data_IF_804259619203
#
_entry.id   IF_804259619203
#
_cell.length_a   1.000
_cell.length_b   1.000
_cell.length_c   1.000
_cell.angle_alpha   90.00
_cell.angle_beta   90.00
_cell.angle_gamma   90.00
#
_symmetry.space_group_name_H-M   'P 1'
#
loop_
_entity.id
_entity.type
_entity.pdbx_description
1 polymer ?
#
# COMPACT_ATOMS: atom_id res chain seq x y z
N UNK A 1 -25.69 20.07 -47.89
CA UNK A 1 -24.80 20.41 -46.79
C UNK A 1 -24.63 21.41 -46.09
N UNK A 2 -25.74 22.29 -46.34
CA UNK A 2 -25.83 23.50 -45.67
C UNK A 2 -26.58 24.18 -44.17
N UNK A 3 -27.58 22.97 -44.32
CA UNK A 3 -28.21 23.12 -42.91
C UNK A 3 -28.12 22.14 -41.73
N UNK A 4 -26.84 20.81 -41.94
CA UNK A 4 -25.80 21.08 -40.31
C UNK A 4 -24.98 21.69 -39.93
N UNK A 5 -24.48 23.07 -40.74
CA UNK A 5 -23.51 23.92 -40.26
C UNK A 5 -23.99 25.07 -39.70
N UNK A 6 -25.22 25.46 -39.79
CA UNK A 6 -25.82 26.43 -39.16
C UNK A 6 -26.19 25.60 -37.99
N UNK A 7 -26.53 24.18 -37.46
CA UNK A 7 -27.02 24.11 -36.15
C UNK A 7 -25.79 23.80 -35.31
N UNK A 8 -24.70 23.75 -35.45
CA UNK A 8 -23.17 23.73 -34.72
C UNK A 8 -22.92 25.41 -34.17
N UNK A 9 -23.33 26.03 -35.14
CA UNK A 9 -22.73 27.58 -34.65
C UNK A 9 -23.82 28.34 -33.51
N UNK A 10 -25.01 27.55 -34.10
CA UNK A 10 -26.32 28.51 -33.14
C UNK A 10 -26.26 27.35 -31.31
N UNK A 11 -25.39 26.37 -31.67
CA UNK A 11 -25.49 26.05 -30.19
C UNK A 11 -24.26 26.19 -29.56
N UNK A 12 -23.08 26.45 -30.37
CA UNK A 12 -21.83 27.34 -29.94
C UNK A 12 -22.10 28.81 -28.87
N UNK A 13 -23.19 29.26 -30.06
CA UNK A 13 -23.27 30.60 -29.49
C UNK A 13 -24.16 30.55 -27.87
N UNK A 14 -24.93 29.66 -27.41
CA UNK A 14 -25.93 29.30 -27.03
C UNK A 14 -25.20 29.23 -25.59
N UNK A 15 -24.31 28.13 -25.75
CA UNK A 15 -23.27 27.57 -24.69
C UNK A 15 -22.29 28.90 -23.89
N UNK A 16 -21.74 29.50 -25.18
CA UNK A 16 -20.71 30.75 -25.26
C UNK A 16 -21.98 31.84 -24.23
N UNK A 17 -23.24 31.79 -24.60
CA UNK A 17 -23.37 32.99 -24.00
C UNK A 17 -24.08 32.40 -22.46
N UNK A 18 -24.69 31.40 -22.31
CA UNK A 18 -24.44 30.67 -20.98
C UNK A 18 -23.52 30.51 -20.23
N UNK A 19 -21.98 30.13 -20.54
CA UNK A 19 -20.75 30.61 -19.86
C UNK A 19 -20.53 32.13 -19.60
N UNK A 20 -20.61 32.99 -20.21
CA UNK A 20 -20.18 34.53 -20.15
C UNK A 20 -21.55 34.60 -19.57
N UNK A 21 -22.89 34.24 -19.33
CA UNK A 21 -24.41 35.03 -18.41
C UNK A 21 -23.92 34.35 -16.57
N UNK A 22 -23.07 33.23 -16.73
CA UNK A 22 -22.80 32.62 -15.18
C UNK A 22 -21.59 33.13 -14.83
N UNK A 23 -20.69 33.24 -15.21
CA UNK A 23 -19.48 34.54 -14.85
C UNK A 23 -19.53 35.76 -14.64
N UNK A 24 -20.31 36.57 -15.68
CA UNK A 24 -21.04 37.65 -15.61
C UNK A 24 -21.84 38.32 -14.13
N UNK A 25 -22.28 37.01 -13.94
CA UNK A 25 -23.77 37.30 -12.55
C UNK A 25 -22.61 36.85 -10.82
N UNK A 26 -22.05 36.25 -11.29
CA UNK A 26 -20.43 36.14 -10.36
C UNK A 26 -19.99 37.29 -10.19
N UNK A 27 -19.97 37.64 -11.33
CA UNK A 27 -18.95 39.24 -11.14
C UNK A 27 -19.91 40.83 -10.58
N UNK A 28 -21.44 40.63 -10.81
CA UNK A 28 -21.93 41.37 -10.56
C UNK A 28 -22.89 41.60 -9.01
N UNK A 29 -22.75 40.36 -8.23
CA UNK A 29 -23.37 40.26 -7.08
C UNK A 29 -22.71 40.71 -6.44
N UNK A 30 -21.01 41.27 -5.77
CA UNK A 30 -19.95 41.24 -4.97
C UNK A 30 -20.18 42.64 -4.87
N UNK A 31 -21.12 43.76 -5.13
CA UNK A 31 -21.26 45.18 -5.09
C UNK A 31 -21.99 45.88 -4.01
N UNK A 32 -22.87 45.39 -2.75
CA UNK A 32 -23.72 45.55 -2.49
C UNK A 32 -23.78 44.12 -1.53
N UNK A 33 -23.23 43.99 -0.40
CA UNK A 33 -24.03 43.73 1.28
C UNK A 33 -22.52 42.97 1.93
N UNK A 34 -22.34 43.75 2.79
CA UNK A 34 -21.40 43.31 4.08
C UNK A 34 -20.50 42.39 3.99
N UNK A 35 -19.52 42.67 5.19
CA UNK A 35 -18.37 42.02 5.18
C UNK A 35 -18.55 40.77 6.07
N UNK A 36 -18.52 39.79 4.86
CA UNK A 36 -18.34 38.67 5.13
C UNK A 36 -17.19 37.67 5.33
N UNK A 37 -16.47 38.27 6.30
CA UNK A 37 -15.17 37.58 6.84
C UNK A 37 -15.12 35.87 6.00
N UNK A 38 -14.80 35.13 5.06
CA UNK A 38 -14.70 33.84 4.35
C UNK A 38 -13.31 33.07 5.51
N UNK A 39 -14.10 32.78 6.57
CA UNK A 39 -13.37 32.19 7.17
C UNK A 39 -12.73 30.61 6.53
N UNK A 40 -11.47 30.83 5.80
CA UNK A 40 -10.80 30.02 5.26
C UNK A 40 -10.18 28.83 6.45
N UNK A 41 -10.70 27.70 6.39
CA UNK A 41 -10.48 26.94 7.49
C UNK A 41 -8.92 26.72 7.60
N UNK A 42 -8.69 26.65 8.47
CA UNK A 42 -6.87 26.56 8.77
C UNK A 42 -6.36 25.39 7.92
N UNK A 43 -6.01 26.16 6.84
CA UNK A 43 -5.08 24.86 6.08
C UNK A 43 -3.59 24.83 6.84
N UNK A 44 -3.53 23.68 6.50
CA UNK A 44 -1.96 22.76 7.08
C UNK A 44 -0.96 23.78 6.55
N UNK A 45 -0.07 24.37 7.67
CA UNK A 45 0.54 25.22 7.99
C UNK A 45 2.30 24.69 6.98
N UNK A 46 2.37 23.64 6.11
CA UNK A 46 3.13 22.90 5.48
C UNK A 46 3.00 23.47 3.91
N UNK A 47 1.41 23.55 3.62
CA UNK A 47 1.01 24.11 2.17
C UNK A 47 0.80 25.68 2.48
N UNK A 48 0.74 26.19 3.28
CA UNK A 48 1.04 27.64 3.45
C UNK A 48 2.35 27.99 3.14
N UNK A 49 3.51 27.81 3.89
CA UNK A 49 5.08 27.87 3.91
C UNK A 49 5.47 27.64 2.11
N UNK A 50 4.91 26.23 1.87
CA UNK A 50 5.06 26.12 0.31
C UNK A 50 4.71 27.28 -0.40
N UNK A 51 3.47 27.87 0.08
CA UNK A 51 2.85 28.83 -1.32
C UNK A 51 3.87 30.24 -1.28
N UNK A 52 4.13 30.46 0.43
CA UNK A 52 4.96 31.77 0.91
C UNK A 52 5.95 31.35 0.04
N UNK A 53 6.88 30.32 -0.33
CA UNK A 53 8.03 29.94 -0.99
C UNK A 53 8.11 30.66 -2.54
N UNK A 54 6.86 30.06 -3.04
CA UNK A 54 6.55 30.40 -4.05
C UNK A 54 6.34 31.92 -4.79
N UNK A 55 5.53 32.55 -3.79
CA UNK A 55 5.22 33.85 -4.02
C UNK A 55 6.69 34.81 -3.83
N UNK A 56 7.41 34.57 -2.91
CA UNK A 56 8.75 34.62 -2.62
C UNK A 56 9.76 34.73 -4.28
N UNK A 57 9.51 33.36 -4.76
CA UNK A 57 10.36 33.11 -6.03
C UNK A 57 9.88 34.20 -6.85
N UNK A 58 8.54 34.16 -6.93
CA UNK A 58 8.12 35.55 -8.17
C UNK A 58 8.40 36.59 -7.91
N UNK A 59 8.59 37.14 -6.70
CA UNK A 59 9.02 38.62 -5.97
C UNK A 59 10.39 38.34 -6.02
N UNK A 60 11.10 37.69 -6.38
CA UNK A 60 12.62 37.90 -6.51
C UNK A 60 13.05 37.47 -8.42
N UNK A 61 12.26 36.82 -8.58
CA UNK A 61 11.73 37.03 -10.62
C UNK A 61 12.02 38.29 -10.80
N UNK A 62 10.78 39.28 -10.35
CA UNK A 62 10.30 40.41 -10.61
C UNK A 62 11.82 41.29 -10.51
N UNK A 63 12.05 41.07 -9.69
CA UNK A 63 13.25 42.17 -9.10
C UNK A 63 14.80 41.80 -9.51
N UNK A 64 15.01 40.74 -10.00
CA UNK A 64 16.22 40.24 -10.32
C UNK A 64 16.34 40.38 -11.81
N UNK A 65 15.39 40.57 -12.51
CA UNK A 65 15.26 40.72 -13.83
C UNK A 65 15.41 39.59 -15.29
N UNK A 66 14.93 38.35 -14.51
CA UNK A 66 14.75 36.95 -15.34
C UNK A 66 13.66 37.03 -15.61
N UNK A 67 12.84 37.70 -15.57
CA UNK A 67 11.80 37.88 -16.52
C UNK A 67 11.17 39.53 -17.76
N UNK A 68 11.08 39.51 -18.40
CA UNK A 68 10.39 40.33 -19.56
C UNK A 68 9.70 40.85 -18.88
N UNK A 69 9.84 42.61 -18.97
CA UNK A 69 9.39 43.56 -18.45
C UNK A 69 7.92 43.41 -18.36
N UNK A 70 7.14 42.89 -19.57
CA UNK A 70 5.80 42.71 -20.40
C UNK A 70 5.03 42.07 -18.99
N UNK A 71 5.66 40.92 -18.60
CA UNK A 71 5.24 39.80 -18.19
C UNK A 71 5.60 40.40 -16.61
N UNK A 72 5.49 41.11 -15.94
CA UNK A 72 5.69 41.82 -14.49
C UNK A 72 4.40 42.14 -13.99
N UNK A 73 3.73 42.54 -14.53
CA UNK A 73 2.39 42.45 -14.35
C UNK A 73 1.10 41.46 -13.86
N UNK A 74 1.39 40.70 -14.83
CA UNK A 74 1.24 39.10 -15.33
C UNK A 74 1.21 38.99 -14.03
N UNK A 75 2.52 38.36 -13.24
CA UNK A 75 3.12 38.24 -12.15
C UNK A 75 2.54 38.55 -10.99
N UNK A 76 2.50 39.72 -11.07
CA UNK A 76 1.69 40.14 -9.54
C UNK A 76 0.17 40.46 -9.26
N UNK A 77 -0.11 40.08 -10.15
CA UNK A 77 -1.49 39.61 -10.34
C UNK A 77 -1.72 37.74 -10.05
N UNK A 78 -0.78 37.43 -10.55
CA UNK A 78 -0.43 36.27 -10.09
C UNK A 78 0.18 36.21 -8.59
N UNK A 79 0.44 36.45 -7.73
CA UNK A 79 1.09 36.55 -6.56
C UNK A 79 -0.22 36.65 -5.85
N UNK A 80 -0.61 38.03 -6.23
CA UNK A 80 -1.94 38.20 -5.44
C UNK A 80 -3.08 36.89 -5.66
N UNK A 81 -3.45 36.53 -6.78
CA UNK A 81 -4.68 35.10 -6.90
C UNK A 81 -4.16 33.87 -6.24
N UNK A 82 -2.97 33.45 -5.85
CA UNK A 82 -1.95 32.52 -5.50
C UNK A 82 -1.74 32.94 -3.64
N UNK A 83 -2.09 33.92 -3.43
CA UNK A 83 -1.73 34.40 -2.28
C UNK A 83 -3.46 34.47 -1.78
N UNK A 84 -4.32 34.84 -1.97
CA UNK A 84 -6.02 34.84 -1.79
C UNK A 84 -6.13 33.15 -1.71
N UNK A 85 -6.17 32.53 -2.76
CA UNK A 85 -6.72 31.18 -2.88
C UNK A 85 -6.13 30.45 -1.83
N UNK A 86 -4.80 30.54 -1.07
CA UNK A 86 -4.18 29.70 0.10
C UNK A 86 -4.16 30.42 1.51
N UNK A 87 -4.86 31.43 1.54
CA UNK A 87 -5.00 32.69 2.92
C UNK A 87 -3.26 33.06 3.26
N UNK A 88 -2.72 33.55 2.57
CA UNK A 88 -1.11 33.65 2.31
C UNK A 88 -1.14 35.05 1.52
N UNK A 89 -1.21 36.05 2.95
CA UNK A 89 -0.70 37.61 2.45
C UNK A 89 0.45 37.83 2.29
N UNK A 90 0.88 38.23 0.86
CA UNK A 90 2.35 38.83 1.23
C UNK A 90 2.71 40.27 1.28
N UNK A 91 1.62 40.82 1.72
CA UNK A 91 1.70 42.12 2.16
C UNK A 91 2.21 41.62 3.87
N UNK A 92 1.94 40.79 4.89
CA UNK A 92 1.87 40.69 6.24
C UNK A 92 3.21 39.86 6.59
N UNK A 93 4.19 41.10 7.35
CA UNK A 93 5.12 40.74 7.72
C UNK A 93 5.19 39.39 9.24
N UNK A 94 3.78 39.52 9.71
CA UNK A 94 4.02 38.36 10.81
C UNK A 94 3.68 37.18 10.01
N UNK A 95 3.31 37.05 9.23
CA UNK A 95 2.34 35.82 8.62
C UNK A 95 3.84 35.49 7.24
N UNK A 96 4.69 35.95 7.12
CA UNK A 96 6.13 35.82 6.32
C UNK A 96 7.06 35.61 7.43
N UNK A 97 7.13 35.85 8.15
CA UNK A 97 7.90 35.31 9.23
C UNK A 97 7.96 34.03 9.93
N UNK A 98 6.28 33.82 10.17
CA UNK A 98 6.30 32.71 10.80
C UNK A 98 5.82 31.38 9.36
N UNK A 99 5.93 31.97 8.45
CA UNK A 99 5.97 30.88 7.15
C UNK A 99 7.21 30.49 6.79
N UNK A 100 8.02 31.84 6.91
CA UNK A 100 9.50 31.45 6.11
C UNK A 100 10.05 29.99 6.67
N UNK A 101 10.69 29.97 5.67
CA UNK A 101 11.96 28.31 5.78
C UNK A 101 13.37 29.13 5.74
N UNK A 102 13.54 30.04 5.50
CA UNK A 102 15.02 30.73 5.81
C UNK A 102 15.82 29.91 6.64
N UNK A 103 16.85 29.89 6.12
CA UNK A 103 17.70 30.02 5.08
C UNK A 103 17.44 29.11 3.70
N UNK A 104 16.74 28.32 3.63
CA UNK A 104 15.93 27.82 2.70
C UNK A 104 15.42 28.51 1.82
N UNK A 105 15.39 28.40 0.29
CA UNK A 105 14.62 29.23 -0.95
C UNK A 105 14.11 27.67 -1.54
N UNK A 106 12.73 28.72 -2.47
CA UNK A 106 12.30 27.10 -3.36
C UNK A 106 13.34 26.68 -4.40
N UNK A 107 14.62 27.95 -4.83
CA UNK A 107 15.45 27.08 -5.62
C UNK A 107 16.32 26.32 -5.26
N UNK A 108 16.74 26.88 -4.16
CA UNK A 108 17.51 25.76 -3.39
C UNK A 108 17.11 24.13 -3.10
N UNK A 109 16.01 24.10 -2.94
CA UNK A 109 15.66 23.19 -2.39
C UNK A 109 14.66 22.37 -3.12
N UNK A 110 14.84 22.58 -4.78
CA UNK A 110 14.29 21.92 -6.21
C UNK A 110 16.02 21.84 -6.40
N UNK A 111 17.47 22.41 -6.58
CA UNK A 111 18.67 22.02 -6.69
C UNK A 111 18.80 20.97 -5.82
N UNK A 112 18.74 21.30 -4.78
CA UNK A 112 18.68 19.88 -4.21
C UNK A 112 17.77 18.45 -4.51
N UNK A 113 16.22 18.55 -4.67
CA UNK A 113 15.94 17.39 -5.65
C UNK A 113 16.13 17.02 -6.61
N UNK A 114 16.71 17.92 -7.92
CA UNK A 114 17.39 17.88 -8.85
C UNK A 114 18.38 17.18 -8.76
N UNK A 115 20.04 17.41 -8.46
CA UNK A 115 20.80 17.02 -7.36
C UNK A 115 20.45 15.38 -7.41
N UNK A 116 19.77 15.67 -6.43
CA UNK A 116 19.05 14.20 -5.67
C UNK A 116 18.94 13.12 -6.65
N UNK A 117 17.63 13.45 -7.38
CA UNK A 117 17.00 12.77 -8.50
C UNK A 117 17.84 12.45 -9.81
N UNK A 118 19.13 13.65 -10.13
CA UNK A 118 20.11 13.14 -10.93
C UNK A 118 20.90 12.04 -10.76
N UNK A 119 21.58 12.51 -9.08
CA UNK A 119 22.80 11.18 -8.67
C UNK A 119 21.82 9.84 -8.59
N UNK A 120 20.62 9.96 -8.03
CA UNK A 120 19.62 8.79 -8.18
C UNK A 120 19.42 8.18 -9.69
N UNK A 121 19.22 8.94 -10.70
CA UNK A 121 19.37 8.80 -11.82
C UNK A 121 20.40 7.98 -12.49
N UNK A 122 21.30 8.81 -12.57
CA UNK A 122 23.05 8.15 -12.86
C UNK A 122 23.48 7.21 -12.40
N UNK A 123 23.03 6.74 -11.22
CA UNK A 123 23.35 5.20 -10.69
C UNK A 123 23.17 3.89 -11.23
N UNK A 124 22.15 4.44 -11.90
CA UNK A 124 21.09 3.13 -13.13
C UNK A 124 22.54 2.82 -14.01
N UNK A 125 23.37 3.83 -14.73
CA UNK A 125 24.29 3.63 -15.79
C UNK A 125 25.64 4.03 -15.83
N UNK A 126 26.42 3.01 -15.38
CA UNK A 126 27.49 2.92 -15.90
C UNK A 126 28.95 3.14 -15.04
N UNK A 127 29.85 2.84 -14.50
CA UNK A 127 31.23 3.32 -14.39
C UNK A 127 32.02 4.19 -14.78
N UNK A 128 32.67 4.82 -14.73
CA UNK A 128 34.24 5.53 -14.32
C UNK A 128 34.36 6.62 -14.06
N UNK A 129 35.34 7.15 -13.02
CA UNK A 129 36.65 7.64 -13.39
C UNK A 129 36.47 9.31 -14.33
N UNK A 130 36.68 10.49 -13.42
CA UNK A 130 37.42 11.84 -13.14
C UNK A 130 37.67 12.23 -11.82
N UNK A 131 38.63 12.68 -11.54
CA UNK A 131 39.31 13.28 -10.39
C UNK A 131 38.65 14.50 -10.06
N UNK A 132 37.78 14.44 -8.90
CA UNK A 132 37.50 15.76 -7.68
C UNK A 132 38.06 16.99 -7.57
N UNK A 133 37.06 18.02 -7.38
CA UNK A 133 36.92 18.84 -6.27
C UNK A 133 35.59 18.09 -4.99
N UNK A 134 35.98 18.75 -3.94
CA UNK A 134 35.48 17.97 -3.01
C UNK A 134 33.56 17.33 -3.21
N UNK A 135 33.10 17.08 -3.68
CA UNK A 135 31.66 16.52 -3.54
C UNK A 135 31.39 16.89 -1.73
N UNK A 136 30.33 17.06 -1.22
CA UNK A 136 29.96 16.67 0.27
C UNK A 136 30.21 15.25 -0.06
N UNK A 137 30.57 13.81 0.74
CA UNK A 137 30.67 12.72 0.44
C UNK A 137 28.99 12.55 1.37
N UNK A 138 28.50 11.10 0.34
CA UNK A 138 27.09 10.78 0.92
C UNK A 138 27.56 9.97 2.25
N UNK A 139 26.94 9.58 3.06
CA UNK A 139 26.58 9.34 4.62
C UNK A 139 27.85 8.13 4.66
N UNK A 140 28.72 8.00 5.72
CA UNK A 140 30.23 7.64 5.31
C UNK A 140 29.33 6.27 5.97
N UNK A 141 30.58 5.40 6.39
CA UNK A 141 30.02 3.93 6.84
C UNK A 141 29.52 3.99 8.27
N UNK A 142 29.83 4.51 9.09
CA UNK A 142 29.68 4.91 10.31
C UNK A 142 28.04 5.66 10.30
N UNK A 143 27.80 6.57 9.36
CA UNK A 143 26.64 7.36 9.24
C UNK A 143 25.67 5.99 9.14
N UNK A 144 25.65 5.51 7.83
CA UNK A 144 25.04 4.12 7.59
C UNK A 144 24.67 3.27 8.71
N UNK A 145 25.82 3.37 9.40
CA UNK A 145 25.71 2.51 10.55
C UNK A 145 24.15 2.86 11.64
N UNK A 146 24.38 4.17 12.30
CA UNK A 146 23.60 5.07 13.08
C UNK A 146 22.30 4.50 12.20
N UNK A 147 22.16 5.19 10.95
CA UNK A 147 20.86 5.18 10.30
C UNK A 147 20.33 3.39 10.41
N UNK A 148 21.27 2.07 10.26
CA UNK A 148 20.67 1.01 10.17
C UNK A 148 20.10 0.87 11.98
N UNK A 149 21.26 1.84 12.61
CA UNK A 149 20.54 1.72 14.57
C UNK A 149 19.02 2.29 14.13
N UNK A 150 19.20 3.37 13.90
CA UNK A 150 17.52 4.18 13.93
C UNK A 150 16.33 3.73 13.19
N UNK A 151 16.77 2.45 11.78
CA UNK A 151 15.78 1.79 11.42
C UNK A 151 15.26 0.18 12.39
N UNK A 152 16.59 -0.04 13.16
CA UNK A 152 15.97 -1.19 14.45
C UNK A 152 15.77 -0.95 15.49
N UNK A 153 15.57 0.65 15.95
CA UNK A 153 14.58 0.95 16.90
C UNK A 153 13.35 1.14 16.40
N UNK A 154 13.18 1.51 15.20
CA UNK A 154 11.54 1.79 14.45
C UNK A 154 11.20 0.44 14.21
N UNK A 155 11.79 -0.32 13.84
CA UNK A 155 11.22 -2.31 13.92
C UNK A 155 10.74 -2.56 15.31
N UNK A 156 11.84 -2.35 16.21
CA UNK A 156 11.33 -1.99 17.42
C UNK A 156 10.21 -1.68 17.83
N UNK A 157 10.11 -0.71 17.82
CA UNK A 157 8.85 0.15 18.13
C UNK A 157 7.48 0.09 17.22
N UNK A 158 7.66 -0.57 15.75
CA UNK A 158 6.09 -1.07 15.38
C UNK A 158 5.96 -2.27 15.97
N UNK A 159 7.01 -3.56 15.94
CA UNK A 159 6.26 -4.28 16.87
C UNK A 159 6.05 -4.32 17.92
N UNK A 160 5.81 -3.32 18.90
CA UNK A 160 5.27 -2.64 20.17
C UNK A 160 4.21 -1.80 19.98
N UNK A 161 3.78 -1.46 18.62
CA UNK A 161 2.50 -1.05 18.00
C UNK A 161 3.11 0.38 18.43
N UNK A 162 3.99 0.86 18.75
CA UNK A 162 4.22 2.66 18.90
C UNK A 162 4.40 3.05 17.75
N UNK A 163 3.50 3.31 16.93
CA UNK A 163 3.32 3.76 15.27
C UNK A 163 4.50 4.99 15.33
N UNK A 164 3.83 6.15 16.13
CA UNK A 164 4.53 7.57 16.18
C UNK A 164 6.13 7.79 16.47
N UNK A 165 6.54 6.88 17.16
CA UNK A 165 7.86 6.39 17.84
C UNK A 165 8.63 5.69 16.52
N UNK A 166 8.08 5.19 16.02
CA UNK A 166 8.73 4.30 14.65
C UNK A 166 8.75 5.10 13.32
N UNK A 167 7.68 5.83 13.14
CA UNK A 167 7.88 7.27 12.05
C UNK A 167 9.15 7.98 12.68
N UNK A 168 9.07 8.62 13.86
CA UNK A 168 10.38 9.06 14.31
C UNK A 168 11.62 8.73 13.74
N UNK A 169 12.00 7.78 14.46
CA UNK A 169 12.56 6.42 14.19
C UNK A 169 13.34 6.23 13.10
N UNK A 170 12.37 6.40 12.07
CA UNK A 170 12.68 5.87 10.33
C UNK A 170 12.37 7.27 9.82
N UNK A 171 12.32 8.58 9.88
CA UNK A 171 12.52 10.07 10.19
C UNK A 171 14.00 10.18 10.17
N UNK A 172 14.82 9.98 11.76
CA UNK A 172 16.12 9.78 11.81
C UNK A 172 17.04 8.88 11.08
N UNK A 173 16.78 8.08 10.51
CA UNK A 173 17.43 6.95 9.18
C UNK A 173 17.09 7.63 8.12
N UNK A 174 16.45 8.01 7.75
CA UNK A 174 16.12 8.89 6.31
C UNK A 174 17.18 10.44 6.73
N UNK A 175 16.74 10.94 7.69
CA UNK A 175 17.95 12.26 7.54
C UNK A 175 19.16 11.78 7.63
N UNK A 176 20.26 10.96 7.86
CA UNK A 176 21.01 10.25 7.83
C UNK A 176 21.50 9.78 6.87
N UNK A 177 20.79 8.79 6.36
CA UNK A 177 20.83 8.22 4.64
C UNK A 177 19.71 8.37 3.78
N UNK A 178 19.28 9.19 3.24
CA UNK A 178 18.57 9.09 2.57
C UNK A 178 18.53 8.18 0.83
N UNK A 179 19.22 7.71 0.62
CA UNK A 179 19.22 6.86 -0.56
C UNK A 179 18.96 5.10 0.12
N UNK A 180 18.58 5.04 0.81
CA UNK A 180 18.02 3.87 1.77
C UNK A 180 16.49 3.41 1.09
N UNK A 181 15.73 2.79 0.29
CA UNK A 181 14.28 2.38 0.03
C UNK A 181 13.55 1.93 1.09
N UNK A 182 14.05 1.23 1.74
CA UNK A 182 14.05 0.55 2.90
C UNK A 182 13.21 1.35 4.18
N UNK A 183 14.31 2.08 4.58
CA UNK A 183 13.44 3.41 5.26
C UNK A 183 12.11 3.89 5.25
N UNK A 184 12.14 4.49 3.94
CA UNK A 184 10.88 5.08 3.27
C UNK A 184 9.75 3.77 3.28
N UNK A 185 9.69 2.47 2.90
CA UNK A 185 9.27 1.78 2.82
C UNK A 185 8.67 1.22 4.51
N UNK A 186 9.68 1.20 5.63
CA UNK A 186 8.96 0.93 6.81
C UNK A 186 7.68 1.98 7.03
N UNK A 187 8.71 3.32 7.55
CA UNK A 187 7.71 4.39 7.80
C UNK A 187 6.42 4.87 6.43
N UNK A 188 6.33 4.33 5.83
CA UNK A 188 5.25 3.95 4.71
C UNK A 188 4.15 2.74 6.14
N UNK A 189 4.49 1.88 6.49
CA UNK A 189 4.06 0.26 6.87
C UNK A 189 3.50 1.23 8.63
N UNK A 190 4.78 2.10 8.42
CA UNK A 190 3.92 3.14 9.97
C UNK A 190 3.04 4.12 10.06
N UNK A 191 3.20 4.98 8.95
CA UNK A 191 1.40 5.81 8.69
C UNK A 191 0.53 5.21 8.25
N UNK A 192 0.65 3.54 7.36
CA UNK A 192 -0.61 2.76 7.49
C UNK A 192 -1.19 2.39 8.37
N UNK A 193 -0.19 2.16 9.49
CA UNK A 193 -0.74 1.36 10.44
C UNK A 193 -1.80 2.44 11.39
N UNK A 194 -0.84 3.69 11.11
CA UNK A 194 -1.92 4.92 12.11
C UNK A 194 -3.46 5.33 11.47
N UNK A 195 -3.52 5.20 9.95
CA UNK A 195 -4.30 5.02 9.09
C UNK A 195 -4.07 6.44 8.20
N UNK A 196 -3.27 6.98 8.00
CA UNK A 196 -2.38 7.71 7.25
C UNK A 196 -2.37 7.34 6.08
N UNK A 197 -3.14 6.74 5.04
CA UNK A 197 -2.64 6.28 4.56
C UNK A 197 -2.09 7.00 2.75
N UNK A 198 -2.87 8.39 3.04
CA UNK A 198 -2.02 9.34 1.86
C UNK A 198 -0.62 9.48 2.12
N UNK A 199 0.11 9.31 3.41
CA UNK A 199 1.40 9.99 3.38
C UNK A 199 2.08 8.83 3.13
N UNK A 200 1.34 7.56 3.53
CA UNK A 200 1.87 5.75 3.36
C UNK A 200 2.14 5.70 1.77
N UNK A 201 1.31 6.46 1.11
CA UNK A 201 1.44 6.66 -0.56
C UNK A 201 2.91 7.19 -0.95
N UNK A 202 3.04 8.39 0.11
CA UNK A 202 3.82 9.39 -0.60
C UNK A 202 5.43 8.62 -0.51
N UNK A 203 5.57 8.52 0.92
CA UNK A 203 6.76 7.20 1.01
C UNK A 203 7.08 6.02 0.54
N UNK A 204 6.03 5.30 0.05
CA UNK A 204 5.80 4.49 -0.72
C UNK A 204 6.45 4.87 -2.26
N UNK A 205 6.21 6.09 -2.97
CA UNK A 205 6.41 6.34 -4.10
C UNK A 205 8.11 7.15 -3.56
N UNK A 206 8.08 7.52 -2.92
CA UNK A 206 9.39 7.80 -2.07
C UNK A 206 10.41 6.67 -2.43
N UNK A 207 10.02 5.55 -1.88
CA UNK A 207 10.68 4.33 -1.90
C UNK A 207 11.31 3.60 -3.16
N UNK A 208 10.07 3.53 -4.44
CA UNK A 208 9.90 3.84 -5.67
C UNK A 208 10.94 4.73 -6.47
N UNK A 209 11.32 5.63 -5.97
CA UNK A 209 12.06 6.71 -6.78
C UNK A 209 13.30 6.38 -6.59
N UNK A 210 14.02 6.05 -5.25
CA UNK A 210 14.91 5.46 -4.60
C UNK A 210 15.94 4.26 -5.36
N UNK A 211 14.68 3.30 -5.04
CA UNK A 211 14.94 1.95 -5.72
C UNK A 211 13.66 1.71 -6.66
N UNK A 212 13.94 1.96 -8.27
CA UNK A 212 12.43 1.25 -8.88
C UNK A 212 12.30 -0.35 -9.04
N UNK A 213 13.47 -1.33 -8.34
CA UNK A 213 13.56 -2.54 -8.17
C UNK A 213 13.02 -3.11 -6.83
N UNK A 214 12.76 -2.16 -5.90
CA UNK A 214 12.26 -2.66 -4.92
C UNK A 214 10.89 -2.96 -4.94
N UNK A 215 10.68 -4.05 -4.65
CA UNK A 215 8.94 -4.79 -5.21
C UNK A 215 7.94 -4.50 -3.41
N UNK A 216 8.94 -4.48 -2.71
CA UNK A 216 7.90 -4.07 -1.09
C UNK A 216 7.54 -2.55 -1.71
N UNK A 217 7.93 -1.62 -2.13
CA UNK A 217 7.90 -0.47 -2.10
C UNK A 217 6.33 -0.15 -2.82
N UNK A 218 6.11 -1.22 -4.00
CA UNK A 218 5.03 -1.14 -5.02
C UNK A 218 3.76 -1.73 -4.06
N UNK A 219 4.26 -2.83 -3.20
CA UNK A 219 3.24 -3.40 -2.51
C UNK A 219 2.58 -2.46 -1.49
N UNK A 220 3.46 -1.84 -1.12
CA UNK A 220 3.08 -0.44 0.25
C UNK A 220 1.95 0.07 -0.36
N UNK A 221 2.37 1.29 -1.50
CA UNK A 221 2.03 1.75 -2.44
C UNK A 221 0.57 1.34 -2.82
N UNK A 222 0.51 0.26 -3.04
CA UNK A 222 -0.87 -0.68 -3.48
C UNK A 222 -1.55 -0.78 -2.49
N UNK A 223 -1.12 -1.18 -1.59
CA UNK A 223 -1.78 -1.26 -0.35
C UNK A 223 -2.06 -0.15 0.46
N UNK A 224 -1.96 1.26 0.17
CA UNK A 224 -2.12 2.73 0.57
C UNK A 224 -3.24 3.15 -0.04
N UNK A 225 -3.44 3.12 -1.64
CA UNK A 225 -4.02 3.59 -2.56
C UNK A 225 -5.12 2.45 -2.38
N UNK A 226 -5.59 1.22 -2.09
CA UNK A 226 -6.79 -0.05 -1.47
C UNK A 226 -6.96 0.56 -0.16
N UNK A 227 -6.81 1.00 0.70
CA UNK A 227 -6.92 1.64 1.87
C UNK A 227 -7.58 2.97 1.44
N UNK A 228 -6.98 4.23 0.70
CA UNK A 228 -7.84 4.91 -0.16
C UNK A 228 -9.05 4.72 -0.19
N UNK A 229 -9.24 3.59 -0.91
CA UNK A 229 -10.54 3.13 -2.23
C UNK A 229 -10.66 3.62 -3.30
N UNK A 230 -8.95 3.80 -3.80
CA UNK A 230 -8.54 4.09 -5.30
C UNK A 230 -8.01 2.83 -5.55
N UNK A 231 -8.46 1.98 -6.09
CA UNK A 231 -8.60 0.46 -6.36
C UNK A 231 -7.99 0.63 -7.76
N UNK A 232 -8.27 1.59 -8.79
CA UNK A 232 -7.52 2.06 -9.76
C UNK A 232 -6.18 2.03 -9.99
N UNK A 233 -5.73 3.04 -8.64
CA UNK A 233 -4.43 3.17 -8.65
C UNK A 233 -3.60 1.40 -7.67
N UNK A 234 -4.12 1.71 -6.83
CA UNK A 234 -3.93 0.15 -6.43
C UNK A 234 -3.42 -1.05 -7.12
N UNK A 235 -4.13 -1.75 -8.32
CA UNK A 235 -3.99 -2.36 -9.12
C UNK A 235 -3.23 -2.12 -9.95
N UNK A 236 -3.08 -0.53 -10.53
CA UNK A 236 -1.88 -0.51 -11.34
C UNK A 236 0.01 -0.43 -10.32
N UNK A 237 0.06 -0.51 -9.19
CA UNK A 237 0.88 -0.25 -8.69
C UNK A 237 1.29 -1.63 -8.33
N UNK A 238 0.04 -2.53 -7.72
CA UNK A 238 0.50 -3.90 -7.82
C UNK A 238 0.96 -4.29 -9.04
N UNK A 239 0.58 -4.37 -9.95
CA UNK A 239 0.86 -5.05 -11.35
C UNK A 239 2.28 -4.43 -11.59
N UNK A 240 2.77 -2.66 -11.62
CA UNK A 240 4.04 -2.90 -11.67
C UNK A 240 4.81 -3.45 -10.75
N UNK A 241 4.58 -3.44 -9.50
CA UNK A 241 5.29 -4.36 -8.87
C UNK A 241 5.94 -5.78 -8.80
N UNK A 242 4.59 -6.83 -9.78
CA UNK A 242 4.53 -7.69 -10.47
C UNK A 242 6.02 -7.42 -11.68
N UNK A 243 5.85 -6.67 -12.36
CA UNK A 243 6.88 -6.55 -13.42
C UNK A 243 8.37 -6.83 -12.88
N UNK A 244 8.41 -6.06 -11.16
CA UNK A 244 9.65 -6.23 -10.49
C UNK A 244 10.02 -7.91 -10.52
N UNK A 245 9.03 -8.25 -9.43
CA UNK A 245 8.96 -9.58 -8.87
C UNK A 245 7.70 -10.25 -9.75
N UNK A 246 7.43 -10.92 -10.68
CA UNK A 246 6.57 -11.93 -11.17
C UNK A 246 5.92 -13.04 -10.11
N UNK A 247 6.50 -13.45 -9.45
CA UNK A 247 6.10 -14.79 -8.13
C UNK A 247 5.95 -13.83 -7.06
N UNK A 248 5.89 -12.82 -6.82
CA UNK A 248 5.23 -12.35 -5.46
C UNK A 248 4.19 -12.92 -4.88
N UNK A 249 3.96 -13.28 -3.69
CA UNK A 249 2.57 -13.85 -3.78
C UNK A 249 1.74 -12.61 -2.75
N UNK A 250 2.42 -11.37 -2.33
CA UNK A 250 1.44 -10.27 -1.58
C UNK A 250 1.10 -9.50 -2.81
N UNK A 251 2.12 -9.57 -3.81
CA UNK A 251 1.26 -8.62 -5.06
C UNK A 251 0.55 -9.37 -5.99
N UNK A 252 0.58 -10.91 -6.04
CA UNK A 252 -0.02 -11.11 -6.62
C UNK A 252 -1.78 -11.27 -6.05
N UNK A 253 -1.77 -11.49 -4.81
CA UNK A 253 -2.61 -11.29 -3.62
C UNK A 253 -3.85 -10.08 -3.73
N UNK A 254 -2.58 -8.86 -3.52
CA UNK A 254 -2.97 -7.37 -3.66
C UNK A 254 -4.11 -7.01 -4.89
N UNK A 255 -3.22 -6.71 -6.42
CA UNK A 255 -3.66 -7.27 -7.23
C UNK A 255 -4.84 -8.43 -7.55
N UNK A 256 -5.30 -9.22 -7.31
CA UNK A 256 -6.90 -9.57 -7.26
C UNK A 256 -7.68 -9.32 -6.10
N UNK A 257 -7.54 -8.50 -4.92
CA UNK A 257 -8.05 -7.88 -4.06
C UNK A 257 -8.45 -6.96 -5.04
N UNK A 258 -7.69 -5.76 -4.96
CA UNK A 258 -7.93 -4.78 -5.85
C UNK A 258 -8.93 -5.14 -7.12
N UNK A 259 -8.64 -6.03 -8.06
CA UNK A 259 -9.59 -6.44 -9.29
C UNK A 259 -11.18 -6.36 -8.76
N UNK A 260 -10.87 -7.37 -7.69
CA UNK A 260 -12.63 -7.60 -7.05
C UNK A 260 -13.57 -6.46 -6.76
N UNK A 261 -12.74 -5.69 -6.16
CA UNK A 261 -13.10 -4.20 -5.57
C UNK A 261 -13.58 -3.54 -6.87
N UNK A 262 -13.23 -3.18 -7.91
CA UNK A 262 -13.45 -2.50 -8.96
C UNK A 262 -14.92 -3.47 -9.54
N UNK A 263 -14.65 -4.91 -9.67
CA UNK A 263 -15.85 -5.52 -10.26
C UNK A 263 -17.14 -5.66 -9.71
N UNK A 264 -16.65 -5.53 -8.45
CA UNK A 264 -18.06 -4.88 -7.19
C UNK A 264 -19.04 -3.67 -7.60
N UNK A 265 -17.94 -2.60 -7.70
CA UNK A 265 -18.37 -1.41 -8.03
C UNK A 265 -18.76 -1.00 -9.08
N UNK A 266 -18.61 -1.79 -10.64
CA UNK A 266 -19.32 -1.52 -11.79
C UNK A 266 -20.71 -2.53 -11.92
N UNK A 267 -20.63 -3.48 -11.00
CA UNK A 267 -22.07 -4.25 -11.06
C UNK A 267 -23.10 -3.91 -10.22
N UNK A 268 -23.02 -2.98 -9.27
CA UNK A 268 -24.04 -1.94 -8.60
C UNK A 268 -24.88 -0.65 -9.31
N UNK A 269 -24.33 -0.52 -10.79
CA UNK A 269 -25.30 0.46 -11.90
C UNK A 269 -26.08 -0.32 -12.35
N UNK A 270 -26.28 -1.58 -12.66
CA UNK A 270 -27.03 -2.53 -13.83
C UNK A 270 -28.14 -3.30 -13.21
N UNK A 271 -28.78 -3.38 -11.91
CA UNK A 271 -29.79 -3.82 -11.27
C UNK A 271 -31.39 -2.88 -11.48
N UNK A 272 -31.49 -2.86 -12.91
CA UNK A 272 -32.45 -2.78 -13.51
C UNK A 272 -33.70 -3.32 -12.51
N UNK A 273 -34.98 -2.94 -11.96
CA UNK A 273 -35.55 -4.00 -11.02
C UNK A 273 -35.92 -5.25 -11.68
N UNK A 274 -36.45 -6.72 -10.76
CA UNK A 274 -36.82 -7.68 -11.93
C UNK A 274 -38.55 -7.35 -12.25
N UNK A 275 -39.06 -7.42 -13.23
CA UNK A 275 -40.11 -7.61 -13.84
C UNK A 275 -40.83 -8.53 -13.28
N UNK A 276 -42.06 -8.32 -12.52
CA UNK A 276 -42.43 -9.53 -11.88
C UNK A 276 -43.16 -10.21 -13.10
N UNK A 277 -43.17 -11.59 -12.96
CA UNK A 277 -44.02 -12.86 -13.68
C UNK A 277 -44.27 -14.15 -12.37
N UNK A 278 -45.12 -14.82 -13.38
CA UNK A 278 -46.18 -15.63 -12.68
C UNK A 278 -46.00 -17.22 -11.94
N UNK A 279 -46.56 -16.99 -10.72
CA UNK A 279 -46.18 -18.23 -9.92
C UNK A 279 -46.94 -19.31 -10.41
N UNK A 280 -46.49 -20.44 -10.73
CA UNK A 280 -47.54 -21.53 -10.54
C UNK A 280 -47.25 -22.32 -9.49
N UNK A 281 -48.78 -22.99 -8.91
CA UNK A 281 -48.97 -23.74 -8.15
C UNK A 281 -48.79 -25.51 -8.39
N UNK A 282 -48.62 -26.04 -6.74
CA UNK A 282 -49.05 -27.43 -7.20
C UNK A 282 -47.57 -28.61 -7.00
N UNK A 283 -47.34 -29.34 -5.81
CA UNK A 283 -47.02 -30.38 -5.64
C UNK A 283 -45.49 -30.71 -4.75
N UNK A 284 -45.93 -32.19 -3.88
CA UNK A 284 -45.07 -32.09 -2.74
C UNK A 284 -44.07 -32.94 -3.02
N UNK A 285 -42.32 -32.79 -3.15
CA UNK A 285 -41.68 -33.38 -2.77
C UNK A 285 -39.84 -32.67 -3.08
N UNK A 286 -39.16 -32.50 -2.11
CA UNK A 286 -37.78 -32.01 -2.19
C UNK A 286 -37.53 -30.79 -1.75
N UNK A 287 -37.23 -31.21 -0.32
CA UNK A 287 -36.38 -29.44 -0.17
C UNK A 287 -34.97 -29.73 -0.02
N UNK A 288 -34.83 -27.96 -1.02
CA UNK A 288 -34.04 -27.45 -1.44
C UNK A 288 -32.99 -27.24 -0.80
N UNK A 289 -31.50 -27.90 -0.59
CA UNK A 289 -30.69 -28.04 0.46
C UNK A 289 -30.08 -26.86 0.81
N UNK A 290 -30.50 -25.63 -0.91
CA UNK A 290 -29.85 -23.90 -0.90
C UNK A 290 -30.56 -23.22 0.11
N UNK A 291 -31.88 -23.72 0.63
CA UNK A 291 -32.62 -23.25 1.62
C UNK A 291 -32.63 -23.23 3.04
N UNK A 292 -32.41 -24.23 3.37
CA UNK A 292 -31.65 -24.74 4.59
C UNK A 292 -30.50 -23.96 4.97
N UNK A 293 -29.60 -24.04 3.99
CA UNK A 293 -28.14 -23.26 4.33
C UNK A 293 -28.69 -21.81 4.89
N UNK A 294 -29.26 -21.13 4.23
CA UNK A 294 -29.74 -19.77 4.50
C UNK A 294 -30.44 -19.35 5.35
N UNK A 295 -31.45 -20.50 6.59
CA UNK A 295 -32.12 -20.68 7.22
C UNK A 295 -30.88 -20.48 8.96
N UNK A 296 -29.71 -21.48 8.41
CA UNK A 296 -28.80 -21.94 8.93
C UNK A 296 -27.66 -21.46 9.09
N UNK A 297 -27.51 -20.10 8.68
CA UNK A 297 -26.49 -18.61 8.75
C UNK A 297 -26.88 -17.97 9.43
N UNK A 298 -28.14 -17.86 9.80
CA UNK A 298 -28.77 -16.36 10.34
C UNK A 298 -29.30 -16.45 11.95
N UNK A 299 -29.15 -17.26 12.68
CA UNK A 299 -29.45 -17.33 14.10
C UNK A 299 -28.41 -18.07 15.02
N UNK A 300 -27.55 -17.13 15.20
CA UNK A 300 -26.52 -17.18 16.54
C UNK A 300 -25.35 -15.82 16.61
N UNK A 301 -26.37 -15.07 17.52
CA UNK A 301 -26.05 -13.57 17.80
C UNK A 301 -24.62 -13.72 18.37
N UNK A 302 -23.64 -12.61 18.70
CA UNK A 302 -24.12 -11.50 19.01
C UNK A 302 -23.50 -10.95 20.18
N UNK A 303 -22.49 -9.83 20.85
CA UNK A 303 -21.92 -9.62 21.43
C UNK A 303 -20.76 -10.04 22.33
N UNK A 304 -19.74 -9.32 22.46
CA UNK A 304 -18.69 -9.76 23.27
C UNK A 304 -17.45 -9.02 23.23
N UNK A 305 -17.24 -8.30 24.05
CA UNK A 305 -16.16 -7.93 23.80
C UNK A 305 -14.18 -8.39 24.09
N UNK A 306 -13.84 -7.97 23.96
CA UNK A 306 -12.27 -8.38 23.82
C UNK A 306 -10.89 -8.54 23.14
N UNK A 307 -10.04 -8.49 23.36
CA UNK A 307 -8.11 -8.41 23.03
C UNK A 307 -8.29 -9.78 22.58
N UNK A 308 -7.02 -9.51 21.57
CA UNK A 308 -5.65 -10.47 21.75
C UNK A 308 -5.75 -11.87 22.01
N UNK A 309 -5.43 -12.87 20.62
CA UNK A 309 -4.55 -13.63 20.71
C UNK A 309 -4.61 -14.99 19.45
N UNK A 310 -3.54 -14.73 19.41
CA UNK A 310 -3.33 -16.43 17.91
C UNK A 310 -4.38 -16.89 18.47
N UNK A 311 -4.60 -17.85 16.69
CA UNK A 311 -5.16 -19.46 16.91
C UNK A 311 -5.22 -19.55 15.31
N UNK A 312 -4.30 -20.64 14.99
CA UNK A 312 -4.18 -21.34 13.76
C UNK A 312 -5.42 -22.24 13.51
N UNK A 313 -6.53 -21.63 12.37
CA UNK A 313 -7.58 -22.24 12.25
C UNK A 313 -7.07 -22.73 10.63
N UNK A 314 -6.92 -23.95 10.12
CA UNK A 314 -6.61 -24.31 8.96
C UNK A 314 -6.67 -23.83 7.76
N UNK A 315 -6.43 -22.69 7.27
CA UNK A 315 -6.74 -22.42 5.55
C UNK A 315 -6.58 -23.40 4.72
N UNK A 316 -7.42 -24.03 4.23
CA UNK A 316 -7.57 -24.59 3.11
C UNK A 316 -8.10 -26.35 2.78
N UNK A 317 -8.89 -26.93 4.06
CA UNK A 317 -8.93 -28.32 3.87
C UNK A 317 -10.33 -28.07 2.61
N UNK A 318 -11.17 -27.29 2.54
CA UNK A 318 -11.56 -26.97 0.94
C UNK A 318 -10.74 -27.36 0.11
N UNK A 319 -10.54 -27.07 -0.56
CA UNK A 319 -9.33 -27.28 -1.79
C UNK A 319 -8.94 -28.75 -1.76
N UNK A 320 -8.28 -28.94 -0.26
CA UNK A 320 -7.59 -30.67 -0.35
C UNK A 320 -8.54 -31.97 -0.14
N UNK A 321 -10.03 -31.17 0.12
CA UNK A 321 -11.24 -32.09 -0.22
C UNK A 321 -11.35 -32.27 -1.02
N UNK A 322 -10.90 -31.63 -2.32
CA UNK A 322 -10.88 -32.50 -3.50
C UNK A 322 -10.44 -32.25 -4.45
N UNK A 323 -9.36 -32.87 -4.27
CA UNK A 323 -8.32 -33.85 -5.28
C UNK A 323 -8.25 -35.15 -4.75
N UNK A 324 -9.09 -35.58 -6.47
CA UNK A 324 -9.17 -37.11 -6.14
C UNK A 324 -7.82 -38.19 -5.84
N UNK A 325 -6.88 -37.71 -5.96
CA UNK A 325 -5.44 -38.14 -5.74
C UNK A 325 -5.32 -38.40 -4.56
N UNK A 326 -5.33 -37.54 -3.68
CA UNK A 326 -4.93 -37.44 -2.45
C UNK A 326 -6.36 -38.12 -1.09
N UNK A 327 -7.79 -38.29 -1.86
CA UNK A 327 -8.56 -38.89 -1.24
C UNK A 327 -8.35 -40.46 -2.06
N UNK A 328 -7.93 -40.68 -3.03
CA UNK A 328 -7.28 -42.13 -3.14
C UNK A 328 -5.42 -42.45 -2.13
N UNK A 329 -4.89 -41.67 -1.94
CA UNK A 329 -4.01 -41.84 -1.07
C UNK A 329 -4.43 -42.02 0.47
N UNK A 330 -5.44 -40.89 0.83
CA UNK A 330 -5.98 -41.17 2.01
C UNK A 330 -6.71 -42.75 2.39
N UNK A 331 -7.89 -43.12 1.20
CA UNK A 331 -8.54 -44.66 1.21
C UNK A 331 -7.34 -45.41 1.07
N UNK A 332 -6.15 -45.55 0.52
CA UNK A 332 -4.89 -46.27 0.61
C UNK A 332 -4.83 -46.36 1.78
N UNK A 333 -4.40 -45.16 3.06
CA UNK A 333 -3.92 -45.08 4.00
C UNK A 333 -4.68 -45.64 5.14
N UNK A 334 -6.32 -45.18 5.02
CA UNK A 334 -7.20 -46.01 5.55
C UNK A 334 -7.65 -47.51 5.05
N UNK A 335 -7.12 -47.93 4.12
CA UNK A 335 -7.47 -49.61 3.87
C UNK A 335 -6.61 -50.41 4.04
N UNK A 336 -5.05 -49.05 4.52
CA UNK A 336 -3.80 -50.16 4.40
C UNK A 336 -3.51 -50.77 6.16
N UNK A 337 -4.38 -50.37 6.48
CA UNK A 337 -3.66 -50.43 8.65
C UNK A 337 -2.99 -49.74 8.34
N UNK A 338 -2.57 -48.37 8.12
CA UNK A 338 -1.34 -47.83 8.14
C UNK A 338 -1.17 -46.95 9.83
N UNK A 339 -2.53 -46.71 10.13
CA UNK A 339 -2.68 -45.87 11.18
C UNK A 339 -3.24 -46.96 13.05
N UNK A 340 -3.52 -48.33 11.97
CA UNK A 340 -3.42 -49.27 13.30
C UNK A 340 -2.19 -49.54 13.99
N UNK A 341 -1.10 -49.76 12.81
CA UNK A 341 0.47 -49.59 13.29
C UNK A 341 1.16 -48.29 13.89
N UNK A 342 0.67 -47.46 13.21
CA UNK A 342 1.24 -45.83 13.96
C UNK A 342 0.80 -46.25 15.27
N UNK A 343 -1.04 -46.00 15.95
CA UNK A 343 -1.10 -46.31 17.18
C UNK A 343 -0.94 -47.51 17.76
N UNK A 344 0.23 -48.50 17.41
CA UNK A 344 0.58 -49.37 17.98
C UNK A 344 1.90 -49.61 18.60
N UNK A 345 2.27 -48.30 17.66
CA UNK A 345 3.98 -47.73 18.26
C UNK A 345 4.01 -47.33 19.71
N UNK A 346 4.39 -47.92 20.37
CA UNK A 346 4.53 -47.53 21.92
C UNK A 346 5.11 -46.16 22.38
N UNK A 347 6.36 -46.09 20.90
CA UNK A 347 6.92 -44.63 20.92
C UNK A 347 5.84 -43.64 21.00
N UNK A 348 5.13 -43.53 20.16
CA UNK A 348 3.36 -42.56 19.52
C UNK A 348 2.84 -42.44 20.61
N UNK A 349 2.76 -43.95 21.67
CA UNK A 349 1.79 -43.78 22.72
C UNK A 349 2.00 -43.15 23.77
N UNK A 350 3.57 -43.17 23.99
CA UNK A 350 4.15 -42.15 25.27
C UNK A 350 4.15 -40.80 25.12
N UNK A 351 4.07 -40.50 23.72
CA UNK A 351 4.47 -39.08 22.97
C UNK A 351 2.94 -38.35 23.15
N UNK A 352 1.60 -39.39 22.69
CA UNK A 352 0.44 -38.98 22.64
C UNK A 352 -0.23 -38.60 24.35
N UNK A 353 0.23 -39.84 25.26
CA UNK A 353 -0.02 -39.53 26.31
C UNK A 353 0.83 -37.84 27.54
N UNK A 354 1.81 -37.60 26.28
CA UNK A 354 2.77 -36.63 27.23
C UNK A 354 2.52 -34.76 26.59
N UNK A 355 1.37 -35.44 25.50
CA UNK A 355 0.90 -34.52 24.46
C UNK A 355 -0.38 -34.18 25.08
N UNK A 356 -0.96 -35.13 25.37
CA UNK A 356 -2.46 -34.88 26.49
C UNK A 356 -2.46 -34.53 27.94
N UNK A 357 -1.23 -34.69 28.40
CA UNK A 357 -1.30 -34.56 29.42
C UNK A 357 -0.60 -32.84 29.93
N UNK A 358 -0.55 -32.28 28.97
CA UNK A 358 -0.32 -31.23 28.57
C UNK A 358 1.59 -30.37 28.45
N UNK A 359 1.98 -31.82 28.50
CA UNK A 359 3.56 -31.66 27.76
C UNK A 359 3.64 -31.50 26.61
N UNK A 360 4.44 -29.98 26.03
CA UNK A 360 4.55 -29.68 24.94
C UNK A 360 5.43 -31.12 24.33
N UNK A 361 5.52 -30.93 22.44
CA UNK A 361 6.70 -32.05 21.80
C UNK A 361 8.21 -31.37 22.44
N UNK A 362 9.11 -32.67 22.20
CA UNK A 362 10.13 -32.67 22.76
C UNK A 362 10.87 -32.11 21.77
N UNK A 363 11.73 -30.91 22.15
CA UNK A 363 12.63 -30.35 20.84
C UNK A 363 13.29 -31.33 20.07
N UNK A 364 13.17 -30.30 18.68
CA UNK A 364 14.37 -31.50 17.99
C UNK A 364 15.63 -32.15 18.31
N UNK A 365 16.30 -31.60 19.05
CA UNK A 365 17.89 -31.26 20.16
C UNK A 365 17.75 -32.72 21.03
N UNK A 366 16.06 -33.01 21.91
CA UNK A 366 15.76 -33.61 22.58
C UNK A 366 15.19 -35.38 21.92
N UNK A 367 14.62 -34.91 20.61
CA UNK A 367 14.54 -35.89 19.55
C UNK A 367 15.95 -36.62 19.03
N UNK A 368 17.05 -35.94 19.05
CA UNK A 368 18.15 -36.31 18.33
C UNK A 368 19.35 -36.79 19.56
N UNK A 369 18.72 -36.21 20.77
CA UNK A 369 19.55 -37.04 21.78
C UNK A 369 19.01 -38.67 22.41
N UNK A 370 17.75 -38.49 22.20
CA UNK A 370 17.12 -40.04 22.32
C UNK A 370 17.22 -41.22 21.37
N UNK A 371 18.11 -42.03 21.80
CA UNK A 371 18.82 -42.99 20.59
C UNK A 371 17.18 -43.95 20.37
N UNK A 372 15.82 -44.25 21.09
CA UNK A 372 14.83 -44.97 20.77
C UNK A 372 14.17 -43.95 19.27
N UNK A 373 13.98 -42.69 19.24
CA UNK A 373 13.52 -41.96 18.38
C UNK A 373 14.59 -41.48 17.32
N UNK A 374 15.83 -41.77 17.74
CA UNK A 374 16.84 -41.56 16.44
C UNK A 374 16.37 -42.91 15.68
N UNK A 375 16.20 -44.17 15.91
CA UNK A 375 15.76 -45.32 15.25
C UNK A 375 14.53 -44.92 14.44
N UNK A 376 13.28 -44.86 15.11
CA UNK A 376 12.06 -44.25 14.59
C UNK A 376 12.12 -43.08 13.03
N UNK A 377 13.02 -42.26 13.38
CA UNK A 377 13.20 -41.63 12.35
C UNK A 377 13.98 -42.18 11.61
N UNK A 378 15.28 -42.93 11.52
CA UNK A 378 15.78 -43.18 10.58
C UNK A 378 14.97 -44.40 9.33
N UNK A 379 14.19 -45.13 10.54
CA UNK A 379 13.39 -46.37 9.70
C UNK A 379 12.25 -45.30 9.00
N UNK A 380 12.11 -44.65 9.06
CA UNK A 380 11.07 -43.52 8.01
C UNK A 380 11.83 -43.02 7.26
N UNK A 381 12.63 -42.60 7.58
CA UNK A 381 13.29 -41.29 6.56
C UNK A 381 14.64 -42.36 5.80
N UNK A 382 14.80 -43.47 5.67
CA UNK A 382 15.71 -44.47 4.95
C UNK A 382 14.76 -45.04 3.57
N UNK A 383 13.63 -44.90 3.22
CA UNK A 383 12.82 -45.13 2.59
C UNK A 383 13.23 -44.90 1.07
N UNK A 384 13.84 -44.24 0.87
CA UNK A 384 14.20 -43.64 -0.54
C UNK A 384 15.90 -43.39 -1.37
N UNK A 385 15.63 -44.61 -1.89
CA UNK A 385 17.57 -44.75 -2.28
C UNK A 385 17.96 -46.08 -2.25
N UNK A 386 17.74 -47.14 -2.64
CA UNK A 386 18.51 -48.20 -2.65
C UNK A 386 18.03 -49.15 -4.39
N UNK A 387 17.88 -48.32 -5.45
CA UNK A 387 17.63 -49.53 -6.71
C UNK A 387 18.67 -49.93 -7.13
N UNK A 388 18.61 -51.43 -6.41
CA UNK A 388 19.74 -52.30 -7.24
C UNK A 388 19.01 -52.92 -8.30
N UNK A 389 19.57 -52.93 -9.50
CA UNK A 389 19.09 -54.00 -11.38
C UNK A 389 18.24 -55.24 -10.54
N UNK A 390 17.96 -55.26 -11.52
CA UNK A 390 16.96 -56.82 -11.67
C UNK A 390 17.65 -58.21 -12.37
N UNK A 391 16.67 -58.82 -11.55
CA UNK A 391 17.38 -60.07 -11.81
C UNK A 391 16.50 -60.64 -13.05
N UNK A 392 17.15 -61.18 -14.04
CA UNK A 392 16.25 -61.46 -15.23
C UNK A 392 16.06 -62.81 -14.96
N UNK A 393 14.76 -63.10 -15.11
CA UNK A 393 14.49 -64.60 -15.37
C UNK A 393 14.51 -65.09 -16.76
N UNK A 394 15.16 -66.32 -16.81
CA UNK A 394 15.44 -67.25 -17.67
C UNK A 394 14.16 -68.07 -17.80
#
# INVERSE_FOLDING_TARGET
>A
MAQKNMVVVVNYKRVAKQQIHVQTTYSFAICCVHPLSYFIPPMAEKKQKLVLSIIEFLETSITDGSIKTDDKEGIEVAIQCIGEAFGVDPSNNEQKEKLSIKPANLQSLFDVYLKTKDKVGAQAAGTSSTPAAPAPSGPSAADKEKAEKHKQTGNNLMASKEYTRAIDAYTEAIAIDPNNPVYYSNRAAAWSSMGDHAVAADDAEMAIAVDPKFAKAYSRLGHAHFSLGDYEAAKSAFERGLEVEPNNANLKQGLSNAQAKIGSSSTATTRSPPAASPSPAGGPGGMDWSQMANLMGGMGGGAGAGANGGGGGMPDLASMMNNPQLMAMAQQMMAGGGMDRLMQNPAIRNMASRAQSGGGMPSMAEIMADPSLRELASSFMGGAGRGGPPPGNA
#
